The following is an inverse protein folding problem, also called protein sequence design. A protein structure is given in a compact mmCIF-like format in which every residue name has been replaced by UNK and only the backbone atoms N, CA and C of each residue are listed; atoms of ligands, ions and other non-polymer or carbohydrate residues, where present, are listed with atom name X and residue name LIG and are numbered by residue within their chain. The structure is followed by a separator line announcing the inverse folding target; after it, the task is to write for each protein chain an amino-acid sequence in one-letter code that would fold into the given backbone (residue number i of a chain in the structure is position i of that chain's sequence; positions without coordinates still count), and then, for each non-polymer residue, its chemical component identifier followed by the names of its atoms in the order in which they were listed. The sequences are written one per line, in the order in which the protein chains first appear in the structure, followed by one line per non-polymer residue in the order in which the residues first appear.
data_IF_512294657028
#
_entry.id   IF_512294657028
#
_cell.length_a   1.000
_cell.length_b   1.000
_cell.length_c   1.000
_cell.angle_alpha   90.00
_cell.angle_beta   90.00
_cell.angle_gamma   90.00
#
_symmetry.space_group_name_H-M   'P 1'
#
loop_
_entity.id
_entity.type
_entity.pdbx_description
1 polymer ?
#
# COMPACT_ATOMS: atom_id res chain seq x y z
N UNK A 1 3.65 18.39 18.28
CA UNK A 1 4.84 17.53 17.92
C UNK A 1 4.05 16.10 17.19
N UNK A 2 3.74 16.29 16.65
CA UNK A 2 2.98 15.11 15.94
C UNK A 2 3.86 13.79 16.13
N UNK A 3 3.25 12.82 16.74
CA UNK A 3 3.84 11.62 17.07
C UNK A 3 3.82 10.99 15.59
N UNK A 4 5.61 10.49 15.75
CA UNK A 4 5.94 9.83 14.54
C UNK A 4 5.24 8.42 14.72
N UNK A 5 4.17 8.52 13.71
CA UNK A 5 3.42 6.92 14.07
C UNK A 5 4.19 6.25 12.90
N UNK A 6 4.97 5.72 12.74
CA UNK A 6 6.04 4.39 12.66
C UNK A 6 5.44 4.00 11.19
N UNK A 7 6.29 4.26 10.07
CA UNK A 7 5.49 3.97 8.38
C UNK A 7 5.60 2.30 8.77
N UNK A 8 4.43 2.17 8.05
CA UNK A 8 4.15 0.53 7.62
C UNK A 8 5.22 0.07 6.79
N UNK A 9 5.56 -1.30 6.50
CA UNK A 9 6.60 -1.47 5.14
C UNK A 9 5.89 -1.48 3.49
N UNK A 10 4.59 -1.11 3.40
CA UNK A 10 4.06 -0.69 1.92
C UNK A 10 4.29 0.83 1.96
N UNK A 11 4.19 1.72 3.24
CA UNK A 11 4.66 2.88 3.20
C UNK A 11 6.03 2.79 2.63
N UNK A 12 6.89 2.67 3.22
CA UNK A 12 8.48 2.82 2.97
C UNK A 12 8.76 1.94 1.66
N UNK A 13 8.05 1.29 1.11
CA UNK A 13 8.10 0.47 -0.13
C UNK A 13 7.81 1.32 -1.29
N UNK A 14 6.45 2.10 -0.86
CA UNK A 14 6.05 3.25 -1.76
C UNK A 14 7.10 4.61 -1.47
N UNK A 15 7.46 4.80 -0.97
CA UNK A 15 8.76 6.32 -0.52
C UNK A 15 9.89 5.90 -1.35
N UNK A 16 10.68 4.53 -1.23
CA UNK A 16 11.65 3.76 -1.82
C UNK A 16 11.80 3.71 -3.22
N UNK A 17 10.08 3.60 -4.06
CA UNK A 17 9.97 3.61 -5.75
C UNK A 17 10.32 4.47 -6.25
N UNK A 18 10.23 5.90 -5.40
CA UNK A 18 10.31 7.35 -5.60
C UNK A 18 8.63 7.40 -6.75
N UNK A 19 7.55 6.77 -6.80
CA UNK A 19 6.81 7.10 -7.85
C UNK A 19 5.62 8.06 -6.95
N UNK A 20 5.32 9.01 -6.96
CA UNK A 20 3.97 9.89 -7.04
C UNK A 20 2.87 8.51 -7.11
N UNK A 21 1.75 9.05 -6.05
CA UNK A 21 0.34 8.19 -6.14
C UNK A 21 -0.51 7.77 -8.07
N UNK A 22 -0.25 9.03 -8.49
CA UNK A 22 -0.86 9.17 -9.59
C UNK A 22 -0.26 8.55 -11.16
N UNK A 23 1.15 7.90 -10.68
CA UNK A 23 1.94 6.92 -11.35
C UNK A 23 2.01 5.70 -11.09
N UNK A 24 1.90 5.33 -9.87
CA UNK A 24 1.53 4.12 -9.38
C UNK A 24 -0.16 3.76 -9.27
N UNK A 25 -1.19 4.61 -9.53
CA UNK A 25 -2.36 4.48 -9.61
C UNK A 25 -2.52 3.90 -11.12
N UNK A 26 -1.99 4.98 -12.08
CA UNK A 26 -2.01 4.58 -13.73
C UNK A 26 -1.42 3.17 -14.41
N UNK A 27 -0.16 2.62 -13.36
CA UNK A 27 0.27 1.48 -13.55
C UNK A 27 -0.33 0.31 -13.26
N UNK A 28 -0.92 0.31 -11.93
CA UNK A 28 -2.41 -0.33 -11.34
C UNK A 28 -3.42 -0.26 -12.26
N UNK A 29 -4.04 0.92 -12.91
CA UNK A 29 -5.58 0.53 -13.62
C UNK A 29 -6.65 1.20 -12.22
N UNK A 30 -6.11 1.78 -11.34
CA UNK A 30 -7.15 2.68 -10.36
C UNK A 30 -7.04 3.93 -10.16
N UNK A 31 -7.97 4.02 -9.31
CA UNK A 31 -8.06 5.94 -9.17
C UNK A 31 -6.79 5.90 -8.65
N UNK A 32 -6.12 7.71 -8.53
CA UNK A 32 -5.49 8.31 -8.01
C UNK A 32 -6.08 8.03 -6.05
N UNK A 33 -7.11 8.35 -5.78
CA UNK A 33 -7.50 8.52 -4.67
C UNK A 33 -7.83 7.17 -3.90
N UNK A 34 -7.80 6.32 -4.55
CA UNK A 34 -8.03 5.18 -4.13
C UNK A 34 -6.74 3.94 -3.96
N UNK A 35 -5.59 4.61 -4.94
CA UNK A 35 -4.11 4.51 -4.43
C UNK A 35 -3.31 5.01 -3.13
N UNK A 36 -4.17 6.19 -2.97
CA UNK A 36 -3.50 7.00 -1.65
C UNK A 36 -4.22 6.47 -0.47
N UNK A 37 -5.25 5.79 -0.72
CA UNK A 37 -6.32 4.91 0.59
C UNK A 37 -5.74 3.70 0.63
N UNK A 38 -5.36 2.70 -0.68
CA UNK A 38 -4.27 1.51 -0.14
C UNK A 38 -3.33 1.70 0.70
N UNK A 39 -2.34 2.94 0.23
CA UNK A 39 -0.62 3.07 1.18
C UNK A 39 -1.07 3.80 2.15
N UNK A 40 -1.77 4.30 3.00
CA UNK A 40 -1.84 5.63 3.70
C UNK A 40 -2.87 4.66 5.20
N UNK A 41 -4.05 3.85 4.63
CA UNK A 41 -4.79 3.15 5.42
C UNK A 41 -5.00 2.13 5.10
N UNK A 42 -5.28 1.21 6.58
CA UNK A 42 -5.98 0.16 6.42
C UNK A 42 -6.77 -0.57 6.01
N UNK A 43 -7.20 -0.76 4.77
CA UNK A 43 -8.33 -0.65 3.57
C UNK A 43 -7.93 -2.38 3.22
N UNK A 44 -8.91 -2.59 3.24
CA UNK A 44 -9.20 -4.23 2.29
C UNK A 44 -8.81 -4.39 0.63
N UNK A 45 -7.96 -4.26 0.16
CA UNK A 45 -7.79 -4.32 -1.30
C UNK A 45 -7.92 -5.81 -2.11
N UNK A 46 -8.65 -6.15 -2.95
CA UNK A 46 -8.53 -7.22 -3.95
C UNK A 46 -7.28 -7.46 -4.58
N UNK A 47 -7.43 -9.10 -4.22
CA UNK A 47 -6.01 -9.51 -4.38
C UNK A 47 -5.43 -8.92 -6.18
N UNK A 48 -5.85 -9.50 -7.02
CA UNK A 48 -5.78 -9.01 -8.62
C UNK A 48 -5.03 -7.48 -8.74
N UNK A 49 -4.87 -6.11 -7.59
CA UNK A 49 -4.42 -4.83 -7.46
C UNK A 49 -3.83 -5.12 -6.46
N UNK A 50 -4.02 -5.95 -5.11
CA UNK A 50 -2.91 -5.89 -4.39
C UNK A 50 -1.13 -7.08 -5.42
N UNK A 51 -1.70 -8.16 -6.11
CA UNK A 51 -0.22 -8.24 -6.65
C UNK A 51 0.42 -7.21 -7.65
N UNK A 52 -0.33 -6.48 -8.10
CA UNK A 52 -0.12 -5.31 -9.31
C UNK A 52 0.95 -4.11 -8.35
N UNK A 53 0.00 -4.24 -7.47
CA UNK A 53 0.97 -3.16 -6.63
C UNK A 53 2.57 -3.68 -6.11
N UNK A 54 2.24 -4.82 -5.54
CA UNK A 54 3.53 -5.26 -5.08
C UNK A 54 4.34 -6.02 -6.11
N UNK A 55 4.34 -6.13 -6.97
CA UNK A 55 5.22 -6.54 -8.59
C UNK A 55 5.69 -5.24 -8.87
N UNK A 56 4.81 -4.30 -8.80
CA UNK A 56 5.40 -2.45 -9.42
C UNK A 56 6.55 -2.27 -8.52
N UNK A 57 6.44 -2.36 -6.99
CA UNK A 57 7.08 -1.81 -5.61
C UNK A 57 8.35 -3.01 -5.38
N UNK A 58 8.22 -4.41 -6.29
CA UNK A 58 9.79 -4.76 -6.07
C UNK A 58 9.06 -5.73 -4.60
N UNK A 59 8.51 -6.29 -4.30
CA UNK A 59 7.68 -6.48 -2.99
C UNK A 59 6.92 -7.80 -2.72
N UNK A 60 7.02 -8.56 -1.96
CA UNK A 60 5.61 -10.09 -1.85
C UNK A 60 4.39 -9.26 -1.55
N UNK A 61 3.20 -9.48 -2.02
CA UNK A 61 1.97 -9.66 -2.03
C UNK A 61 1.85 -9.25 -0.73
N UNK A 62 1.95 -10.19 0.69
CA UNK A 62 1.85 -9.94 1.79
C UNK A 62 1.90 -8.95 2.77
N UNK A 63 2.49 -7.62 1.65
CA UNK A 63 2.74 -6.04 2.72
C UNK A 63 2.01 -5.70 2.62
N UNK A 64 0.49 -5.98 1.49
CA UNK A 64 -0.88 -5.13 1.88
C UNK A 64 -1.88 -5.63 2.91
N UNK A 65 -1.49 -6.88 2.93
CA UNK A 65 -2.15 -7.68 4.18
C UNK A 65 -1.89 -7.70 5.84
N UNK A 66 -0.45 -7.68 5.81
CA UNK A 66 0.32 -7.43 7.03
C UNK A 66 -0.44 -6.50 8.52
N UNK A 67 -0.85 -5.51 7.86
CA UNK A 67 -1.62 -4.40 8.99
C UNK A 67 -3.09 -5.00 9.18
N UNK A 68 -3.85 -5.82 7.98
CA UNK A 68 -5.22 -5.87 8.30
C UNK A 68 -4.78 -7.28 9.29
N UNK A 69 -3.89 -8.40 9.06
CA UNK A 69 -3.99 -9.65 9.91
C UNK A 69 -3.70 -9.02 11.29
N UNK A 70 -3.43 -7.57 11.85
CA UNK A 70 -3.63 -7.51 13.23
C UNK A 70 -4.97 -6.67 13.55
N UNK A 71 -5.71 -7.03 12.60
CA UNK A 71 -7.25 -6.74 13.26
C UNK A 71 -8.38 -7.56 13.79
N UNK A 72 -7.34 -9.31 13.23
CA UNK A 72 -8.10 -10.51 13.09
C UNK A 72 -7.51 -11.27 14.81
N UNK A 73 -6.65 -10.86 15.37
CA UNK A 73 -5.95 -11.30 16.82
C UNK A 73 -7.16 -10.89 17.56
N UNK A 74 -7.87 -11.39 17.75
CA UNK A 74 -9.10 -11.18 19.19
C UNK A 74 -9.32 -12.87 19.19
#
# INVERSE_FOLDING_TARGET
MQNETLKTELQKAFEESGLKYHELAKMVGISKSYCYKIINWNLRVYYDVAVKISKILGKETSILFKEQEKNFKH
#
